data_IF_438147960158
#
_entry.id   IF_438147960158
#
_cell.length_a   1.000
_cell.length_b   1.000
_cell.length_c   1.000
_cell.angle_alpha   90.00
_cell.angle_beta   90.00
_cell.angle_gamma   90.00
#
_symmetry.space_group_name_H-M   'P 1'
#
loop_
_entity.id
_entity.type
_entity.pdbx_description
1 polymer ?
#
# COMPACT_ATOMS: atom_id res chain seq x y z
N UNK A 1 1.26 -17.88 -12.35
CA UNK A 1 0.73 -16.79 -11.05
C UNK A 1 2.21 -16.65 -10.69
N UNK A 2 2.21 -15.06 -10.96
CA UNK A 2 3.89 -14.81 -10.05
C UNK A 2 3.75 -14.64 -8.68
N UNK A 3 4.84 -14.81 -8.04
CA UNK A 3 5.27 -15.26 -6.71
C UNK A 3 6.14 -14.59 -6.17
N UNK A 4 6.48 -13.92 -5.36
CA UNK A 4 7.59 -13.16 -4.50
C UNK A 4 7.52 -13.52 -2.95
N UNK A 5 8.97 -13.51 -2.68
CA UNK A 5 9.36 -13.48 -1.32
C UNK A 5 10.30 -12.49 -0.72
N UNK A 6 9.70 -11.93 0.33
CA UNK A 6 10.43 -10.77 0.63
C UNK A 6 11.01 -11.45 1.96
N UNK A 7 12.53 -11.19 1.86
CA UNK A 7 13.14 -11.48 3.34
C UNK A 7 14.02 -10.46 4.13
N UNK A 8 13.87 -10.34 5.35
CA UNK A 8 14.47 -9.50 6.00
C UNK A 8 15.81 -10.15 6.78
N UNK A 9 16.84 -9.45 5.89
CA UNK A 9 18.16 -10.30 6.68
C UNK A 9 19.14 -9.45 7.40
N UNK A 10 19.33 -9.77 8.73
CA UNK A 10 20.23 -8.53 9.64
C UNK A 10 21.62 -8.37 9.31
N UNK A 11 22.15 -10.05 9.12
CA UNK A 11 23.66 -9.92 9.21
C UNK A 11 24.48 -11.13 8.61
N UNK A 12 24.33 -10.73 7.33
CA UNK A 12 25.05 -12.35 6.06
C UNK A 12 25.97 -13.15 6.81
N UNK A 13 26.78 -12.80 7.02
CA UNK A 13 28.37 -13.38 7.58
C UNK A 13 28.14 -14.10 9.04
N UNK A 14 26.94 -14.15 9.79
CA UNK A 14 26.84 -14.52 10.81
C UNK A 14 25.85 -15.82 11.07
N UNK A 15 24.97 -16.53 9.88
CA UNK A 15 24.80 -17.28 9.57
C UNK A 15 25.06 -18.55 9.29
N UNK A 16 25.11 -19.83 9.34
CA UNK A 16 25.46 -21.11 10.03
C UNK A 16 24.60 -21.61 9.03
N UNK A 17 24.72 -22.75 7.93
CA UNK A 17 24.57 -23.86 7.35
C UNK A 17 23.56 -24.24 7.83
N UNK A 18 22.18 -24.67 7.45
CA UNK A 18 21.21 -25.28 8.15
C UNK A 18 20.03 -25.97 7.43
N UNK A 19 19.58 -27.28 7.47
CA UNK A 19 18.49 -27.99 6.91
C UNK A 19 17.21 -27.44 7.08
N UNK A 20 16.87 -26.50 6.03
CA UNK A 20 15.86 -25.91 6.79
C UNK A 20 14.32 -27.18 6.22
N UNK A 21 12.86 -27.46 6.81
CA UNK A 21 12.15 -28.03 6.34
C UNK A 21 10.87 -27.19 6.31
N UNK A 22 10.07 -27.58 5.13
CA UNK A 22 8.37 -27.33 5.24
C UNK A 22 8.05 -28.29 4.74
N UNK A 23 6.57 -28.70 5.43
CA UNK A 23 5.89 -29.98 5.15
C UNK A 23 7.01 -31.18 4.91
N UNK A 24 7.93 -30.94 5.23
CA UNK A 24 8.61 -32.47 5.58
C UNK A 24 9.67 -32.63 4.48
N UNK A 25 9.28 -31.51 3.46
CA UNK A 25 10.36 -31.11 2.64
C UNK A 25 11.30 -30.52 2.70
N UNK A 26 13.12 -30.96 2.45
CA UNK A 26 14.18 -30.17 3.23
C UNK A 26 15.22 -29.50 2.11
N UNK A 27 15.53 -28.48 2.53
CA UNK A 27 16.39 -27.86 1.81
C UNK A 27 17.94 -26.97 2.92
N UNK A 28 19.18 -26.97 2.48
CA UNK A 28 20.30 -27.23 2.92
C UNK A 28 20.79 -25.86 2.23
N UNK A 29 20.69 -24.81 3.43
CA UNK A 29 21.08 -23.07 3.13
C UNK A 29 21.35 -22.86 4.71
N UNK A 30 22.45 -21.57 4.19
CA UNK A 30 22.34 -20.71 4.96
C UNK A 30 21.46 -19.75 5.44
N UNK A 31 20.91 -19.08 4.23
CA UNK A 31 19.29 -18.63 4.65
C UNK A 31 17.55 -18.90 4.03
N UNK A 32 17.08 -19.05 4.87
CA UNK A 32 16.05 -19.72 4.96
C UNK A 32 15.14 -18.99 3.73
N UNK A 33 15.43 -18.00 2.67
CA UNK A 33 14.79 -17.28 1.34
C UNK A 33 15.04 -18.22 0.66
N UNK A 34 16.17 -18.70 0.53
CA UNK A 34 16.53 -20.06 -0.39
C UNK A 34 15.32 -21.00 -0.51
N UNK A 35 15.39 -21.39 0.53
CA UNK A 35 14.53 -22.34 1.05
C UNK A 35 12.98 -22.21 0.31
N UNK A 36 12.44 -21.20 0.80
CA UNK A 36 11.47 -20.77 0.69
C UNK A 36 11.40 -20.78 -0.51
N UNK A 37 11.75 -20.03 -1.69
CA UNK A 37 12.12 -20.09 -3.20
C UNK A 37 12.02 -21.31 -3.32
N UNK A 38 12.75 -22.14 -3.51
CA UNK A 38 12.77 -23.13 -3.95
C UNK A 38 11.94 -24.35 -3.16
N UNK A 39 11.47 -24.58 -2.12
CA UNK A 39 10.27 -25.44 -1.51
C UNK A 39 9.01 -25.42 -1.89
N UNK A 40 8.69 -23.45 -2.33
CA UNK A 40 7.65 -23.12 -2.49
C UNK A 40 7.53 -22.70 -3.67
N UNK A 41 8.42 -22.84 -4.60
CA UNK A 41 8.41 -22.53 -6.01
C UNK A 41 8.25 -21.24 -6.09
N UNK A 42 8.65 -20.21 -5.39
CA UNK A 42 9.09 -19.04 -5.17
C UNK A 42 9.95 -17.96 -7.03
N UNK A 43 8.93 -17.86 -7.77
CA UNK A 43 9.33 -17.00 -8.54
C UNK A 43 10.35 -15.86 -9.02
N UNK A 44 10.28 -15.24 -7.45
CA UNK A 44 11.20 -13.70 -7.78
C UNK A 44 11.65 -13.68 -6.07
N UNK A 45 12.54 -13.17 -6.01
CA UNK A 45 13.07 -13.21 -4.19
C UNK A 45 13.80 -11.54 -4.27
N UNK A 46 13.46 -11.14 -3.16
CA UNK A 46 13.58 -9.35 -2.71
C UNK A 46 14.07 -9.87 -0.87
N UNK A 47 15.56 -9.61 -1.47
CA UNK A 47 16.07 -9.26 -0.41
C UNK A 47 15.92 -7.89 0.65
N UNK A 48 15.77 -7.88 1.92
CA UNK A 48 15.37 -6.46 2.47
C UNK A 48 16.85 -6.19 3.41
N UNK A 49 17.32 -5.46 3.58
CA UNK A 49 18.48 -5.61 4.72
C UNK A 49 18.21 -3.73 5.23
N UNK A 50 19.30 -4.16 6.10
CA UNK A 50 19.42 -2.14 7.12
C UNK A 50 20.52 -1.56 6.08
N UNK A 51 21.00 -0.32 6.03
CA UNK A 51 21.74 -0.02 5.93
C UNK A 51 23.11 0.08 6.86
N UNK A 52 22.62 -0.84 8.11
CA UNK A 52 23.96 -0.80 9.30
C UNK A 52 24.65 -2.14 9.10
N UNK A 53 23.87 -2.62 7.87
CA UNK A 53 24.78 -3.73 7.28
C UNK A 53 26.11 -3.66 6.51
N UNK A 54 26.10 -1.87 6.27
CA UNK A 54 27.63 -1.48 5.87
C UNK A 54 28.56 -1.75 6.85
N UNK A 55 28.48 -1.54 8.07
CA UNK A 55 29.44 -2.03 9.19
C UNK A 55 30.48 -3.56 9.00
N UNK A 56 28.90 -4.63 8.97
CA UNK A 56 30.10 -5.51 8.20
C UNK A 56 30.69 -6.23 7.09
N UNK A 57 30.84 -4.96 6.23
CA UNK A 57 30.90 -4.95 5.34
C UNK A 57 32.63 -3.80 4.98
N UNK A 58 32.34 -3.11 6.13
CA UNK A 58 33.33 -1.88 6.27
C UNK A 58 33.33 -0.76 4.83
N UNK A 59 32.08 -0.72 4.58
CA UNK A 59 31.68 0.13 3.61
C UNK A 59 31.64 1.71 3.91
N UNK A 60 31.90 2.35 2.60
CA UNK A 60 32.06 4.09 3.30
C UNK A 60 30.79 4.36 2.82
N UNK A 61 30.64 5.43 4.03
CA UNK A 61 29.32 6.21 4.05
C UNK A 61 29.42 7.73 3.64
N UNK A 62 29.99 7.91 2.52
CA UNK A 62 30.10 9.17 1.34
C UNK A 62 28.97 9.45 1.46
N UNK A 63 27.92 9.07 0.92
CA UNK A 63 26.54 8.98 -0.09
C UNK A 63 25.71 7.77 0.75
N UNK A 64 24.54 7.39 0.35
CA UNK A 64 23.31 6.27 0.39
C UNK A 64 23.53 5.61 -0.39
N UNK A 65 23.57 6.14 -1.69
CA UNK A 65 23.61 5.24 -3.14
C UNK A 65 25.11 4.18 -3.03
N UNK A 66 26.52 4.71 -3.10
CA UNK A 66 27.44 4.15 -2.84
C UNK A 66 27.84 3.41 -1.45
N UNK A 67 27.00 3.82 -0.17
CA UNK A 67 26.60 2.76 0.90
C UNK A 67 26.04 1.16 0.29
N UNK A 68 24.56 1.85 -0.14
CA UNK A 68 23.41 0.56 -0.20
C UNK A 68 24.44 -0.33 -1.72
N UNK A 69 24.93 0.44 -2.52
CA UNK A 69 25.63 -0.42 -4.19
C UNK A 69 26.66 -1.60 -3.13
N UNK A 70 28.07 -0.92 -2.32
CA UNK A 70 28.48 -1.44 -1.49
C UNK A 70 27.73 -2.51 -0.88
N UNK A 71 26.88 -2.46 0.29
CA UNK A 71 26.28 -3.72 0.69
C UNK A 71 25.48 -4.52 -0.18
N UNK A 72 24.81 -4.01 -1.14
CA UNK A 72 23.93 -4.75 -2.71
C UNK A 72 25.28 -6.24 -2.96
N UNK A 73 26.45 -5.51 -3.26
CA UNK A 73 27.36 -6.83 -4.04
C UNK A 73 28.40 -7.28 -3.00
N UNK A 74 28.32 -7.13 -1.64
CA UNK A 74 28.62 -8.04 -0.75
C UNK A 74 28.08 -8.85 -0.27
N UNK A 75 26.88 -8.44 -0.18
CA UNK A 75 25.19 -9.47 0.17
C UNK A 75 25.43 -10.29 -0.82
N UNK A 76 25.27 -10.34 -2.30
CA UNK A 76 25.21 -11.05 -3.13
C UNK A 76 26.12 -11.88 -3.50
N UNK A 77 27.68 -11.76 -2.73
CA UNK A 77 28.48 -12.96 -2.56
C UNK A 77 28.34 -13.93 -1.14
N UNK A 78 27.84 -13.23 -0.09
CA UNK A 78 27.60 -14.13 1.12
C UNK A 78 26.44 -15.12 1.06
N UNK A 79 25.61 -14.33 0.21
CA UNK A 79 24.08 -15.24 0.24
C UNK A 79 24.03 -15.98 -0.97
N UNK A 80 24.69 -15.57 -1.77
CA UNK A 80 24.16 -16.50 -3.44
C UNK A 80 22.97 -16.06 -3.80
N UNK A 81 22.50 -15.19 -3.72
CA UNK A 81 21.50 -14.84 -4.31
C UNK A 81 21.38 -13.07 -5.35
N UNK A 82 20.93 -13.49 -6.93
CA UNK A 82 21.23 -12.59 -7.28
C UNK A 82 20.51 -11.57 -7.60
N UNK A 83 19.30 -12.19 -7.29
CA UNK A 83 17.78 -11.28 -7.66
C UNK A 83 18.20 -9.67 -7.22
N UNK A 84 16.79 -9.43 -6.74
CA UNK A 84 16.55 -8.12 -5.85
C UNK A 84 16.75 -7.89 -4.66
N UNK A 85 17.00 -6.54 -4.18
CA UNK A 85 17.23 -5.66 -3.27
C UNK A 85 17.18 -4.55 -2.34
N UNK A 86 16.58 -4.57 -1.62
CA UNK A 86 16.05 -3.72 -0.42
C UNK A 86 16.78 -2.86 0.52
N UNK A 87 18.03 -2.07 0.43
CA UNK A 87 18.54 -1.80 1.21
C UNK A 87 17.60 -0.29 1.96
N UNK A 88 17.46 -0.58 3.10
CA UNK A 88 16.22 0.25 3.96
C UNK A 88 17.25 1.24 4.71
N UNK A 89 16.65 2.27 5.18
CA UNK A 89 17.39 3.59 6.31
C UNK A 89 17.45 2.63 7.40
N UNK A 90 17.13 1.61 8.38
CA UNK A 90 17.22 1.29 9.76
C UNK A 90 18.34 1.73 10.63
N UNK A 91 17.81 2.13 12.21
CA UNK A 91 18.92 2.16 13.15
C UNK A 91 18.91 0.65 14.24
N UNK A 92 20.14 0.94 13.95
CA UNK A 92 21.24 0.02 14.63
C UNK A 92 22.60 0.53 15.33
N UNK A 93 22.97 0.09 16.24
CA UNK A 93 24.28 0.43 16.18
C UNK A 93 24.84 2.36 16.48
N UNK A 94 25.54 2.68 15.45
CA UNK A 94 26.00 4.09 15.01
C UNK A 94 24.84 4.50 14.62
N UNK A 95 24.36 3.71 13.65
CA UNK A 95 23.23 4.03 12.44
C UNK A 95 22.15 4.80 13.60
N UNK A 96 21.75 5.85 13.17
CA UNK A 96 20.71 6.84 14.16
C UNK A 96 19.83 7.30 13.14
N UNK A 97 18.47 7.75 13.77
CA UNK A 97 17.05 7.96 13.19
C UNK A 97 16.01 7.62 13.73
N UNK A 98 15.13 7.32 12.66
CA UNK A 98 13.35 7.36 13.59
C UNK A 98 13.01 5.76 12.31
N UNK A 99 12.75 4.67 13.08
CA UNK A 99 12.35 3.27 12.99
C UNK A 99 11.35 3.23 11.83
N UNK A 100 10.32 4.70 11.43
CA UNK A 100 9.38 4.78 10.50
C UNK A 100 9.99 5.10 9.30
N UNK A 101 11.54 5.34 9.32
CA UNK A 101 12.30 5.34 7.97
C UNK A 101 12.64 4.42 7.36
N UNK A 102 12.61 2.96 8.02
CA UNK A 102 13.04 2.01 7.65
C UNK A 102 11.64 1.24 7.14
N UNK A 103 10.49 1.62 7.54
CA UNK A 103 9.17 1.14 7.14
C UNK A 103 8.67 1.77 5.97
N UNK A 104 8.84 3.49 5.74
CA UNK A 104 8.59 4.00 4.59
C UNK A 104 9.16 3.55 3.39
N UNK A 105 10.71 3.35 3.43
CA UNK A 105 11.42 2.81 2.60
C UNK A 105 10.63 1.78 2.08
N UNK A 106 10.81 0.70 2.87
CA UNK A 106 10.38 -1.27 2.09
C UNK A 106 9.10 -0.87 1.89
N UNK A 107 8.07 0.05 2.33
CA UNK A 107 6.37 -0.04 1.44
C UNK A 107 7.03 0.64 0.52
N UNK A 108 7.00 1.90 -0.13
CA UNK A 108 7.47 2.25 -1.07
C UNK A 108 8.33 1.57 -2.32
N UNK A 109 9.29 1.03 -1.92
CA UNK A 109 10.34 0.09 -2.56
C UNK A 109 8.96 -0.87 -3.13
N UNK A 110 8.55 -1.90 -2.22
CA UNK A 110 8.04 -3.11 -2.11
C UNK A 110 6.97 -2.96 -3.44
N UNK A 111 6.12 -1.77 -3.06
CA UNK A 111 5.09 -1.55 -3.89
C UNK A 111 5.12 -1.04 -5.01
N UNK A 112 6.58 -0.29 -5.19
CA UNK A 112 7.34 -0.61 -7.15
C UNK A 112 7.66 -1.65 -7.86
N UNK A 113 8.04 -2.68 -6.94
CA UNK A 113 8.26 -4.18 -7.30
C UNK A 113 7.13 -5.07 -7.58
N UNK A 114 6.00 -5.07 -6.72
CA UNK A 114 4.58 -5.54 -7.33
C UNK A 114 3.85 -4.71 -8.24
N UNK A 115 4.30 -3.46 -8.47
CA UNK A 115 3.79 -3.02 -9.85
C UNK A 115 4.58 -3.72 -11.09
N UNK A 116 5.61 -3.61 -10.98
CA UNK A 116 6.67 -3.99 -12.05
C UNK A 116 6.66 -5.39 -12.65
N UNK A 117 6.23 -6.60 -11.60
CA UNK A 117 6.15 -7.88 -12.03
C UNK A 117 5.16 -8.28 -11.74
N UNK A 118 4.05 -7.85 -11.54
CA UNK A 118 2.60 -7.91 -12.05
C UNK A 118 1.83 -9.41 -11.15
N UNK A 119 2.53 -9.13 -9.64
CA UNK A 119 2.28 -10.84 -8.97
C UNK A 119 0.91 -10.30 -7.70
N UNK A 120 0.75 -11.85 -8.01
CA UNK A 120 -0.10 -12.36 -7.06
C UNK A 120 -0.08 -13.52 -5.83
N UNK A 121 0.59 -13.51 -5.58
CA UNK A 121 1.37 -14.27 -4.59
C UNK A 121 2.52 -13.48 -3.69
N UNK A 122 2.18 -13.12 -2.23
CA UNK A 122 3.47 -12.57 -1.58
C UNK A 122 3.71 -13.48 -0.67
N UNK A 123 4.86 -13.89 -0.60
CA UNK A 123 5.59 -14.73 1.27
C UNK A 123 6.42 -13.58 1.46
N UNK A 124 6.21 -13.50 3.05
CA UNK A 124 7.11 -12.42 3.71
C UNK A 124 7.65 -13.56 4.58
N UNK A 125 9.29 -13.62 5.05
CA UNK A 125 10.17 -14.38 5.39
C UNK A 125 10.59 -13.49 6.78
N UNK A 126 10.22 -13.57 7.64
CA UNK A 126 10.83 -12.61 8.90
C UNK A 126 12.18 -13.58 9.32
N UNK A 127 12.61 -14.77 9.16
CA UNK A 127 13.41 -15.49 9.75
C UNK A 127 14.84 -14.98 10.38
N UNK A 128 15.13 -14.08 9.56
CA UNK A 128 16.70 -13.41 9.53
C UNK A 128 16.72 -12.19 10.18
N UNK A 129 15.39 -11.61 10.27
CA UNK A 129 15.05 -10.11 10.73
C UNK A 129 15.65 -9.85 12.26
N UNK A 130 16.21 -8.76 12.68
CA UNK A 130 17.17 -8.49 13.62
C UNK A 130 16.04 -7.53 14.19
N UNK A 131 15.51 -7.29 15.79
CA UNK A 131 15.06 -6.51 16.32
C UNK A 131 13.90 -6.00 15.41
N UNK A 132 13.65 -5.00 15.32
CA UNK A 132 11.85 -4.22 14.92
C UNK A 132 12.03 -4.36 13.72
N UNK A 133 12.95 -5.19 12.65
CA UNK A 133 13.08 -5.09 11.31
C UNK A 133 12.33 -6.20 10.51
N UNK A 134 11.67 -7.12 11.08
CA UNK A 134 10.74 -8.17 10.73
C UNK A 134 9.36 -7.49 10.99
N UNK A 135 9.32 -7.35 12.06
CA UNK A 135 7.77 -6.51 12.24
C UNK A 135 7.63 -5.41 11.13
N UNK A 136 8.64 -4.37 11.22
CA UNK A 136 8.17 -3.23 10.58
C UNK A 136 8.17 -3.64 8.48
N UNK A 137 9.01 -4.74 8.58
CA UNK A 137 8.89 -5.28 7.47
C UNK A 137 7.52 -5.47 7.02
N UNK A 138 7.19 -6.72 7.82
CA UNK A 138 5.96 -6.91 7.63
C UNK A 138 4.86 -5.82 7.01
N UNK A 139 4.57 -4.98 8.09
CA UNK A 139 3.51 -4.26 8.18
C UNK A 139 3.76 -3.05 6.78
N UNK A 140 4.76 -2.55 6.18
CA UNK A 140 5.28 -2.16 5.07
C UNK A 140 4.86 -2.57 3.98
N UNK A 141 4.98 -4.03 3.96
CA UNK A 141 4.54 -4.71 2.62
C UNK A 141 3.27 -5.01 2.83
N UNK A 142 2.72 -5.53 3.71
CA UNK A 142 1.31 -5.59 4.02
C UNK A 142 0.53 -4.38 3.10
N UNK A 143 1.24 -3.38 3.65
CA UNK A 143 0.27 -1.88 3.22
C UNK A 143 0.43 -1.99 1.65
N UNK A 144 1.99 -2.10 1.42
CA UNK A 144 2.66 -2.20 -0.35
C UNK A 144 1.41 -3.04 -0.77
N UNK A 145 0.81 -4.49 -0.05
CA UNK A 145 0.31 -5.30 -1.15
C UNK A 145 -1.18 -5.02 -1.25
N UNK A 146 -1.34 -4.41 -0.46
CA UNK A 146 -3.02 -3.42 0.37
C UNK A 146 -3.39 -2.54 -0.81
N UNK A 147 -2.15 -2.13 -0.71
CA UNK A 147 -2.74 -0.51 -2.06
C UNK A 147 -2.48 -0.94 -3.26
N UNK A 148 -1.69 -2.03 -3.72
CA UNK A 148 -1.12 -2.93 -4.84
C UNK A 148 -2.15 -3.92 -5.46
N UNK A 149 -3.21 -4.10 -4.52
CA UNK A 149 -4.70 -5.30 -4.73
C UNK A 149 -5.58 -4.00 -5.15
N UNK A 150 -5.97 -3.16 -4.67
CA UNK A 150 -7.06 -1.69 -4.58
C UNK A 150 -6.87 -1.71 -5.86
N UNK A 151 -5.50 -1.07 -5.78
CA UNK A 151 -5.24 -0.01 -7.46
C UNK A 151 -5.38 -1.09 -8.55
N UNK A 152 -5.09 -2.32 -8.55
CA UNK A 152 -4.71 -3.24 -9.53
C UNK A 152 -6.27 -3.74 -10.58
N UNK A 153 -6.99 -4.16 -9.23
CA UNK A 153 -8.16 -5.18 -8.87
C UNK A 153 -8.06 -6.47 -9.16
N UNK A 154 -7.22 -7.19 -8.47
CA UNK A 154 -6.47 -7.96 -8.05
C UNK A 154 -6.07 -8.67 -6.65
N UNK A 155 -6.96 -10.13 -6.47
CA UNK A 155 -6.59 -10.64 -5.29
C UNK A 155 -5.44 -11.24 -4.97
N UNK A 156 -4.78 -10.54 -3.95
CA UNK A 156 -3.29 -11.13 -3.60
C UNK A 156 -3.55 -12.09 -2.36
N UNK A 157 -2.47 -12.97 -2.59
CA UNK A 157 -2.15 -14.27 -1.61
C UNK A 157 -1.25 -13.42 -0.80
N UNK A 158 -1.09 -13.55 0.43
CA UNK A 158 -0.10 -13.12 1.49
C UNK A 158 0.26 -14.66 2.50
N UNK A 159 1.61 -14.91 2.19
CA UNK A 159 1.75 -15.77 3.27
C UNK A 159 2.95 -15.18 4.27
N UNK A 160 3.04 -15.33 5.72
CA UNK A 160 3.90 -15.00 6.51
C UNK A 160 4.53 -16.54 7.03
N UNK A 161 5.96 -16.44 6.69
CA UNK A 161 6.61 -17.56 7.38
C UNK A 161 7.82 -16.79 8.17
N UNK A 162 7.95 -17.70 9.33
CA UNK A 162 9.22 -17.70 10.33
C UNK A 162 9.89 -18.90 10.45
N UNK A 163 10.85 -18.82 11.23
CA UNK A 163 11.61 -20.35 11.78
C UNK A 163 11.20 -20.61 13.19
N UNK A 164 11.26 -21.82 13.68
CA UNK A 164 11.94 -21.98 15.05
C UNK A 164 13.68 -21.30 15.12
N UNK A 165 13.84 -20.37 16.46
CA UNK A 165 14.51 -19.91 17.08
C UNK A 165 16.09 -21.07 16.56
N UNK A 166 16.89 -19.87 16.28
CA UNK A 166 18.39 -21.24 15.75
C UNK A 166 19.58 -20.97 16.81
N UNK A 167 19.74 -21.87 18.10
CA UNK A 167 20.72 -21.85 18.70
C UNK A 167 21.46 -22.90 18.87
N UNK A 168 22.76 -22.59 19.59
CA UNK A 168 23.82 -23.30 19.74
C UNK A 168 23.48 -25.31 19.94
N UNK A 169 22.04 -25.06 20.93
CA UNK A 169 21.95 -26.75 20.86
C UNK A 169 20.75 -26.86 20.09
N UNK A 170 20.92 -26.22 18.93
CA UNK A 170 19.12 -26.56 18.39
C UNK A 170 20.16 -28.01 16.88
N UNK A 171 18.77 -28.83 16.59
CA UNK A 171 18.94 -29.74 15.73
C UNK A 171 19.36 -29.32 13.78
N UNK A 172 20.44 -30.33 13.36
CA UNK A 172 20.72 -29.88 12.29
C UNK A 172 19.32 -29.36 11.26
N UNK A 173 18.60 -29.99 11.87
CA UNK A 173 17.25 -29.32 11.02
C UNK A 173 16.43 -28.09 12.05
N UNK A 174 16.07 -26.68 10.69
CA UNK A 174 15.34 -25.97 11.13
C UNK A 174 14.14 -25.80 10.15
N UNK A 175 12.60 -25.61 11.05
CA UNK A 175 11.47 -26.04 10.65
C UNK A 175 11.06 -24.13 10.19
N UNK A 176 10.31 -23.97 9.25
CA UNK A 176 9.68 -23.25 8.42
C UNK A 176 8.37 -23.02 8.99
N UNK A 177 7.68 -22.26 9.39
CA UNK A 177 6.07 -22.51 10.10
C UNK A 177 5.57 -21.26 9.30
N UNK A 178 4.53 -21.63 8.08
CA UNK A 178 3.72 -20.74 7.64
C UNK A 178 3.11 -20.36 9.22
N UNK A 179 3.32 -18.86 9.70
CA UNK A 179 2.22 -18.51 10.49
C UNK A 179 0.94 -17.92 10.40
N UNK A 180 0.83 -17.23 9.15
CA UNK A 180 -0.34 -16.48 8.36
C UNK A 180 -0.50 -16.90 7.10
N UNK A 181 -1.56 -16.47 6.75
CA UNK A 181 -2.10 -16.94 5.45
C UNK A 181 -3.43 -15.80 5.04
N UNK A 182 -3.53 -15.37 4.23
CA UNK A 182 -4.46 -14.31 4.47
C UNK A 182 -4.84 -13.59 2.37
N UNK A 183 -5.70 -13.66 2.48
CA UNK A 183 -6.24 -13.18 0.97
C UNK A 183 -6.48 -11.49 0.90
N UNK A 184 -5.96 -10.43 0.21
CA UNK A 184 -6.34 -9.20 0.16
C UNK A 184 -6.88 -8.95 -1.21
N UNK A 185 -8.45 -8.69 -1.31
CA UNK A 185 -8.99 -8.74 -2.61
C UNK A 185 -8.91 -6.73 -2.90
N UNK A 186 -9.39 -6.17 -3.40
CA UNK A 186 -9.58 -4.96 -4.06
C UNK A 186 -10.11 -4.04 -2.99
N UNK A 187 -11.27 -4.60 -1.90
CA UNK A 187 -11.87 -4.40 -0.87
C UNK A 187 -11.28 -4.49 0.32
N UNK A 188 -10.66 -5.42 0.70
CA UNK A 188 -10.15 -5.70 2.13
C UNK A 188 -8.43 -4.45 1.85
N UNK A 189 -8.05 -4.82 0.79
CA UNK A 189 -6.68 -3.80 0.49
C UNK A 189 -7.15 -2.37 0.59
N UNK A 190 -8.34 -1.76 0.04
CA UNK A 190 -8.86 -0.49 0.31
C UNK A 190 -9.03 -0.43 2.04
N UNK A 191 -9.74 -1.18 2.33
CA UNK A 191 -10.17 -1.12 3.83
C UNK A 191 -9.07 -1.21 4.55
N UNK A 192 -8.43 -2.08 4.51
CA UNK A 192 -6.66 -1.74 5.02
C UNK A 192 -5.79 -0.28 4.88
N UNK A 193 -6.11 0.31 3.82
CA UNK A 193 -5.15 1.29 3.85
C UNK A 193 -6.31 2.82 4.04
N UNK A 194 -7.69 2.93 4.21
CA UNK A 194 -8.55 3.77 4.73
C UNK A 194 -8.02 3.51 6.41
N UNK A 195 -8.44 2.06 7.10
CA UNK A 195 -8.62 1.90 8.46
C UNK A 195 -6.80 2.81 9.02
N UNK A 196 -5.73 2.43 8.23
CA UNK A 196 -4.95 3.02 8.55
C UNK A 196 -5.05 4.51 8.64
N UNK A 197 -5.74 5.53 8.42
CA UNK A 197 -5.28 6.42 8.18
C UNK A 197 -6.25 7.30 9.12
N UNK A 198 -7.79 6.41 9.28
CA UNK A 198 -8.71 7.08 10.22
C UNK A 198 -8.82 6.67 11.35
N UNK A 199 -7.71 5.57 11.59
CA UNK A 199 -7.38 5.65 13.12
C UNK A 199 -6.15 6.72 13.76
N UNK A 200 -5.55 7.77 13.25
CA UNK A 200 -4.99 8.64 13.34
C UNK A 200 -5.18 9.75 14.00
N UNK A 201 -4.66 9.91 15.08
CA UNK A 201 -4.63 11.64 15.50
C UNK A 201 -5.21 12.84 13.96
N UNK A 202 -6.25 13.70 14.40
CA UNK A 202 -6.53 14.82 13.30
C UNK A 202 -5.75 15.48 13.06
N UNK A 203 -4.30 15.51 13.70
CA UNK A 203 -3.00 16.64 13.67
C UNK A 203 -1.80 15.55 13.09
N UNK A 204 -2.08 14.11 12.85
CA UNK A 204 -0.81 12.95 12.24
C UNK A 204 -0.44 13.43 10.60
N UNK A 205 -1.37 13.81 9.87
CA UNK A 205 -0.77 14.36 8.63
C UNK A 205 -0.25 16.12 8.46
N UNK A 206 -0.45 16.42 9.23
CA UNK A 206 0.14 17.73 9.28
C UNK A 206 1.25 18.02 8.77
N UNK A 207 1.63 19.13 7.67
CA UNK A 207 2.72 19.42 6.97
C UNK A 207 2.91 18.19 6.06
N UNK A 208 2.45 17.30 5.49
CA UNK A 208 2.67 16.75 4.24
C UNK A 208 1.88 17.80 3.31
N UNK A 209 0.60 18.00 2.90
CA UNK A 209 0.56 19.51 2.41
C UNK A 209 0.53 20.84 3.19
N UNK A 210 1.14 21.75 2.55
CA UNK A 210 0.74 22.69 3.08
C UNK A 210 -0.49 23.66 2.52
N UNK A 211 -1.13 23.01 1.50
CA UNK A 211 -2.42 23.99 0.82
C UNK A 211 -3.76 22.90 1.39
N UNK A 212 -3.80 21.97 2.13
CA UNK A 212 -4.63 21.52 3.10
C UNK A 212 -4.85 20.35 4.03
N UNK A 213 -4.95 21.10 5.32
CA UNK A 213 -4.62 20.81 6.30
C UNK A 213 -5.25 19.08 6.62
N UNK A 214 -6.14 19.22 5.65
CA UNK A 214 -7.76 18.01 6.02
C UNK A 214 -7.33 17.04 4.75
N UNK A 215 -6.72 17.32 3.52
CA UNK A 215 -7.32 16.40 2.86
C UNK A 215 -7.09 14.47 2.93
N UNK A 216 -6.14 14.55 3.37
CA UNK A 216 -5.90 12.84 3.57
C UNK A 216 -7.03 12.23 4.45
N UNK A 217 -7.21 12.70 5.76
CA UNK A 217 -8.50 12.19 6.29
C UNK A 217 -9.90 12.17 5.91
N UNK A 218 -9.62 13.51 4.80
CA UNK A 218 -11.65 13.48 4.27
C UNK A 218 -11.24 12.23 2.49
N UNK A 219 -10.44 12.69 1.98
CA UNK A 219 -10.26 11.50 0.94
C UNK A 219 -10.36 10.16 1.15
N UNK A 220 -9.55 9.59 2.86
CA UNK A 220 -9.90 8.52 3.18
C UNK A 220 -11.34 8.34 3.50
N UNK A 221 -12.32 9.03 4.14
CA UNK A 221 -13.53 9.35 4.64
C UNK A 221 -14.44 8.73 3.26
N UNK A 222 -13.95 9.82 2.18
CA UNK A 222 -14.59 9.66 1.11
C UNK A 222 -14.65 8.28 0.41
N UNK A 223 -13.37 7.62 0.46
CA UNK A 223 -13.16 6.19 -0.24
C UNK A 223 -13.43 5.18 0.79
N UNK A 224 -13.44 5.38 1.74
CA UNK A 224 -13.91 4.29 2.89
C UNK A 224 -15.69 4.65 2.53
N UNK A 225 -16.61 5.28 2.48
CA UNK A 225 -17.62 5.45 2.36
C UNK A 225 -17.80 4.95 1.27
N UNK A 226 -17.05 4.59 0.15
CA UNK A 226 -17.39 4.63 -1.43
C UNK A 226 -18.31 6.14 -2.48
N UNK A 227 -17.84 6.69 -2.01
CA UNK A 227 -17.98 7.80 -2.46
C UNK A 227 -17.57 8.22 -3.72
N UNK A 228 -17.64 7.24 -4.85
CA UNK A 228 -16.97 7.41 -6.08
C UNK A 228 -16.70 8.52 -6.78
N UNK A 229 -17.85 9.16 -7.17
CA UNK A 229 -18.20 10.43 -7.65
C UNK A 229 -17.44 11.30 -7.21
N UNK A 230 -17.29 11.61 -5.89
CA UNK A 230 -16.12 12.36 -5.51
C UNK A 230 -14.63 12.65 -6.13
N UNK A 231 -14.76 11.00 -5.83
CA UNK A 231 -13.13 10.32 -5.77
C UNK A 231 -13.07 10.64 -7.13
N UNK A 232 -13.32 10.21 -8.86
CA UNK A 232 -13.25 10.43 -9.88
C UNK A 232 -13.22 11.81 -10.00
N UNK A 233 -13.65 12.77 -9.49
CA UNK A 233 -13.63 14.20 -10.01
C UNK A 233 -12.82 15.30 -9.11
N UNK A 234 -12.57 15.01 -8.00
CA UNK A 234 -11.47 16.14 -6.93
C UNK A 234 -10.17 15.14 -7.49
N UNK A 235 -9.10 15.98 -8.34
CA UNK A 235 -8.09 16.00 -8.53
C UNK A 235 -7.40 15.81 -7.30
N UNK A 236 -6.55 14.52 -7.57
CA UNK A 236 -5.53 14.18 -5.97
C UNK A 236 -4.35 13.83 -6.71
N UNK A 237 -4.05 13.71 -8.33
CA UNK A 237 -3.32 13.69 -8.79
C UNK A 237 -1.46 14.12 -8.73
N UNK A 238 -1.67 15.14 -8.12
CA UNK A 238 -0.60 16.46 -7.52
C UNK A 238 -0.22 15.58 -6.40
N UNK A 239 -1.14 15.43 -5.35
CA UNK A 239 -0.94 15.19 -4.26
C UNK A 239 0.06 13.78 -4.19
N UNK A 240 -0.42 12.50 -5.19
CA UNK A 240 0.39 11.44 -5.59
C UNK A 240 1.33 11.67 -5.79
N UNK A 241 1.71 12.45 -7.25
CA UNK A 241 2.79 12.80 -7.76
C UNK A 241 3.68 13.41 -6.84
N UNK A 242 3.73 14.62 -6.13
CA UNK A 242 4.30 14.98 -4.58
C UNK A 242 5.38 13.95 -3.62
N UNK A 243 4.36 13.30 -3.83
CA UNK A 243 4.46 12.27 -2.76
C UNK A 243 5.40 11.29 -3.36
N UNK A 244 5.10 10.34 -4.29
CA UNK A 244 6.48 9.89 -5.18
C UNK A 244 7.84 10.20 -5.35
N UNK A 245 7.48 12.10 -5.87
CA UNK A 245 8.60 12.53 -5.80
C UNK A 245 9.81 12.89 -4.72
N UNK A 246 8.87 12.58 -3.56
CA UNK A 246 9.06 12.60 -1.91
C UNK A 246 9.90 11.54 -1.63
N UNK A 247 9.26 10.49 -1.99
CA UNK A 247 9.32 8.42 -1.49
C UNK A 247 10.83 8.49 -2.43
N UNK A 248 10.91 8.76 -3.72
CA UNK A 248 11.63 8.27 -5.12
C UNK A 248 13.31 8.84 -4.49
N UNK A 249 13.53 9.50 -3.66
CA UNK A 249 14.56 10.30 -3.19
C UNK A 249 15.16 9.23 -2.39
N UNK A 250 16.61 8.59 -2.56
CA UNK A 250 17.49 8.40 -1.76
C UNK A 250 17.50 8.90 0.05
N UNK A 251 17.26 8.38 0.84
CA UNK A 251 18.06 8.62 2.23
C UNK A 251 19.31 9.15 2.35
N UNK A 252 18.79 10.60 2.97
CA UNK A 252 20.57 11.28 3.48
C UNK A 252 20.98 10.80 5.07
N UNK A 253 22.68 10.31 4.46
CA UNK A 253 23.17 10.11 5.20
C UNK A 253 24.19 11.35 6.08
N UNK A 254 24.15 11.32 7.18
CA UNK A 254 25.32 12.49 7.84
C UNK A 254 25.79 11.91 8.73
N UNK A 255 27.22 11.65 8.16
CA UNK A 255 28.32 11.26 9.47
C UNK A 255 28.68 12.29 10.59
N UNK A 256 28.56 11.49 11.72
CA UNK A 256 29.88 12.60 13.02
C UNK A 256 30.67 11.56 13.54
N UNK A 257 31.49 12.18 14.51
CA UNK A 257 32.64 11.27 14.67
C UNK A 257 31.84 9.75 15.13
N UNK A 258 30.65 9.30 15.99
CA UNK A 258 30.45 8.34 16.43
C UNK A 258 29.67 7.54 16.04
N UNK A 259 28.53 8.18 15.32
CA UNK A 259 27.31 7.81 14.52
C UNK A 259 27.10 8.89 13.41
N UNK A 260 25.82 7.69 12.40
CA UNK A 260 25.55 8.27 11.67
C UNK A 260 24.39 8.23 11.57
N UNK A 261 23.85 9.60 10.90
CA UNK A 261 22.31 10.44 11.05
C UNK A 261 21.71 9.54 10.15
N UNK A 262 20.59 8.79 9.56
CA UNK A 262 20.28 8.35 8.50
C UNK A 262 18.36 8.96 8.81
N UNK A 263 18.58 9.94 7.59
CA UNK A 263 17.19 11.04 7.60
C UNK A 263 16.32 10.31 5.86
N UNK A 264 15.31 9.64 6.15
CA UNK A 264 14.20 9.59 4.89
C UNK A 264 12.57 10.64 5.48
N UNK A 265 12.08 10.10 4.87
CA UNK A 265 10.75 10.06 5.43
C UNK A 265 9.51 9.43 5.88
N UNK A 266 9.28 9.91 6.94
CA UNK A 266 8.03 9.46 8.00
C UNK A 266 7.32 8.72 7.89
N UNK A 267 6.62 7.57 8.45
CA UNK A 267 5.54 6.85 8.06
C UNK A 267 4.10 7.42 7.49
N UNK A 268 3.68 8.37 7.87
CA UNK A 268 2.41 9.62 7.04
C UNK A 268 2.66 9.92 6.06
N UNK A 269 4.01 9.55 5.14
CA UNK A 269 4.15 9.70 4.08
C UNK A 269 4.03 8.57 3.23
N UNK A 270 4.14 7.19 3.59
CA UNK A 270 3.99 5.83 3.37
C UNK A 270 2.29 5.90 3.23
N UNK A 271 1.63 6.18 4.23
CA UNK A 271 0.51 5.74 4.26
C UNK A 271 0.09 7.12 3.44
N UNK A 272 -0.20 8.12 3.16
CA UNK A 272 -0.85 9.59 2.48
C UNK A 272 -0.37 8.70 1.34
N UNK A 273 0.51 8.33 0.43
CA UNK A 273 1.05 7.82 -0.60
C UNK A 273 0.22 6.39 -0.98
N UNK A 274 -0.34 5.85 -0.16
CA UNK A 274 -0.92 4.68 0.14
C UNK A 274 -2.59 4.95 -0.45
N UNK A 275 -3.46 5.78 0.28
CA UNK A 275 -4.28 6.57 -0.15
C UNK A 275 -4.34 7.17 -1.36
N UNK A 276 -3.76 7.47 -1.87
CA UNK A 276 -3.86 8.37 -3.26
C UNK A 276 -3.56 7.55 -4.33
N UNK A 277 -2.52 6.64 -4.15
CA UNK A 277 -2.45 5.76 -5.05
C UNK A 277 -3.55 5.02 -5.25
N UNK A 278 -4.54 4.42 -4.02
CA UNK A 278 -5.50 4.08 -4.84
C UNK A 278 -6.92 4.65 -5.47
N UNK A 279 -6.54 5.74 -4.85
CA UNK A 279 -7.70 7.19 -5.11
C UNK A 279 -7.42 7.08 -6.73
N UNK A 280 -6.10 7.35 -6.88
CA UNK A 280 -5.52 6.96 -8.63
C UNK A 280 -6.71 6.22 -9.50
N UNK A 281 -7.05 5.29 -9.33
CA UNK A 281 -7.97 4.26 -9.47
C UNK A 281 -8.92 4.82 -10.70
N UNK A 282 -9.82 5.41 -9.30
CA UNK A 282 -11.00 6.80 -9.66
C UNK A 282 -10.41 8.02 -10.58
N UNK A 283 -10.73 7.68 -11.85
CA UNK A 283 -10.39 9.22 -12.78
C UNK A 283 -11.78 8.87 -13.70
N UNK A 284 -11.87 10.22 -14.76
CA UNK A 284 -12.55 10.35 -15.45
C UNK A 284 -13.56 10.58 -15.11
N UNK A 285 -14.81 10.55 -16.01
CA UNK A 285 -16.29 10.92 -16.13
C UNK A 285 -16.97 9.49 -15.61
N UNK A 286 -17.78 9.05 -14.85
CA UNK A 286 -18.32 8.30 -14.37
C UNK A 286 -19.70 7.78 -14.91
N UNK A 287 -19.73 6.91 -15.64
CA UNK A 287 -21.06 6.88 -15.69
C UNK A 287 -21.95 5.08 -14.98
N UNK A 288 -23.11 4.79 -15.34
CA UNK A 288 -23.71 3.92 -14.58
C UNK A 288 -23.20 2.41 -14.16
N UNK A 289 -22.39 2.40 -15.37
CA UNK A 289 -21.94 1.13 -15.53
C UNK A 289 -20.74 0.98 -14.57
N UNK A 290 -19.54 2.10 -14.59
CA UNK A 290 -18.88 2.67 -13.78
C UNK A 290 -19.00 2.60 -12.78
N UNK A 291 -19.89 3.33 -12.21
CA UNK A 291 -20.32 3.16 -10.13
C UNK A 291 -20.87 1.72 -10.30
N UNK A 292 -21.52 0.79 -10.85
CA UNK A 292 -21.77 -0.23 -10.92
C UNK A 292 -20.84 -1.31 -10.24
N UNK A 293 -19.53 -0.97 -11.30
CA UNK A 293 -18.28 -1.63 -11.11
C UNK A 293 -17.39 -1.38 -9.77
N UNK A 294 -17.76 0.11 -9.76
CA UNK A 294 -16.77 0.14 -8.23
C UNK A 294 -17.43 0.06 -7.05
N UNK A 295 -19.12 0.11 -6.96
CA UNK A 295 -19.63 -0.54 -6.07
C UNK A 295 -19.52 -2.11 -5.85
N UNK A 296 -19.44 -2.86 -6.91
CA UNK A 296 -19.01 -3.90 -7.18
C UNK A 296 -17.40 -4.81 -6.33
N UNK A 297 -16.90 -3.76 -6.56
CA UNK A 297 -15.26 -3.91 -5.87
C UNK A 297 -14.57 -3.19 -4.95
N UNK A 298 -15.37 -2.26 -4.67
CA UNK A 298 -14.92 -1.36 -3.30
C UNK A 298 -15.48 -1.10 -2.47
N UNK A 299 -17.06 -1.64 -2.49
CA UNK A 299 -18.13 -1.10 -1.65
C UNK A 299 -18.34 -2.36 -0.53
N UNK A 300 -18.85 -1.97 0.62
CA UNK A 300 -19.47 -2.81 1.09
C UNK A 300 -20.83 -3.42 0.91
N UNK A 301 -21.32 -4.63 1.44
CA UNK A 301 -22.19 -4.98 0.80
C UNK A 301 -23.78 -4.09 1.34
N UNK A 302 -23.70 -3.25 2.20
CA UNK A 302 -24.66 -2.16 2.46
C UNK A 302 -24.81 -1.26 1.37
N UNK A 303 -23.23 -0.12 1.22
CA UNK A 303 -23.26 0.71 0.19
C UNK A 303 -22.82 0.25 -1.17
N UNK A 304 -23.24 -1.21 -1.47
CA UNK A 304 -23.39 -1.94 -2.69
C UNK A 304 -24.71 -1.39 -3.04
N UNK A 305 -25.47 -2.16 -2.33
CA UNK A 305 -27.12 -2.06 -2.46
C UNK A 305 -27.63 -1.19 -2.30
N UNK A 306 -26.95 0.34 -1.65
CA UNK A 306 -27.70 0.99 -1.92
C UNK A 306 -27.28 1.79 -3.07
N UNK A 307 -25.97 1.50 -3.66
CA UNK A 307 -25.56 2.46 -4.83
C UNK A 307 -26.46 1.93 -5.88
N UNK A 308 -26.43 0.32 -5.87
CA UNK A 308 -27.14 -0.43 -7.43
C UNK A 308 -28.62 -0.02 -7.20
N UNK A 309 -29.13 0.02 -6.04
CA UNK A 309 -30.74 0.54 -6.18
C UNK A 309 -31.37 2.02 -6.48
N UNK A 310 -30.31 2.98 -6.40
CA UNK A 310 -30.38 4.50 -6.92
C UNK A 310 -29.32 4.67 -8.64
N UNK A 311 -28.87 3.61 -8.90
CA UNK A 311 -28.85 3.39 -10.86
C UNK A 311 -30.03 2.90 -11.22
N UNK A 312 -30.58 1.77 -10.58
CA UNK A 312 -31.47 0.81 -11.05
C UNK A 312 -32.60 2.06 -10.74
N UNK A 313 -33.09 2.78 -10.29
CA UNK A 313 -33.71 4.20 -10.52
C UNK A 313 -33.43 5.01 -11.25
N UNK A 314 -32.01 5.99 -11.37
CA UNK A 314 -31.87 6.69 -12.54
C UNK A 314 -32.13 5.95 -14.46
N UNK A 315 -31.91 4.75 -14.05
CA UNK A 315 -31.93 4.07 -15.89
C UNK A 315 -33.14 3.69 -16.21
N UNK A 316 -34.40 4.04 -15.19
CA UNK A 316 -35.82 4.20 -15.36
C UNK A 316 -36.26 5.30 -16.09
N UNK A 317 -35.36 6.49 -16.14
CA UNK A 317 -35.96 7.85 -16.37
C UNK A 317 -35.06 8.07 -17.47
N UNK A 318 -35.97 8.90 -19.01
CA UNK A 318 -35.31 8.89 -19.94
C UNK A 318 -34.36 10.22 -20.15
N UNK A 319 -33.08 9.65 -19.91
CA UNK A 319 -32.14 11.14 -19.42
C UNK A 319 -31.90 12.04 -20.96
N UNK A 320 -32.18 13.06 -21.08
CA UNK A 320 -31.43 14.13 -22.29
C UNK A 320 -29.96 14.11 -21.89
N UNK A 321 -29.30 14.92 -23.07
CA UNK A 321 -28.19 15.38 -23.45
C UNK A 321 -27.93 16.73 -22.57
N UNK A 322 -28.87 17.45 -21.79
CA UNK A 322 -28.42 18.48 -21.37
C UNK A 322 -28.42 17.53 -19.83
N UNK A 323 -27.12 18.42 -19.03
CA UNK A 323 -26.74 18.07 -17.80
C UNK A 323 -28.01 18.68 -16.67
N UNK A 324 -28.98 17.74 -16.04
CA UNK A 324 -29.65 18.56 -14.94
C UNK A 324 -29.84 17.89 -13.47
N UNK A 325 -30.02 18.32 -12.63
CA UNK A 325 -30.55 17.72 -11.63
C UNK A 325 -30.87 16.56 -11.22
N UNK A 326 -30.56 15.22 -10.78
CA UNK A 326 -30.97 13.80 -10.34
C UNK A 326 -32.76 14.69 -9.75
N UNK A 327 -32.67 15.40 -8.66
CA UNK A 327 -33.97 15.50 -8.08
C UNK A 327 -34.92 16.28 -9.29
N UNK A 328 -35.19 17.15 -10.50
CA UNK A 328 -35.58 17.41 -11.01
C UNK A 328 -36.45 16.03 -12.20
N UNK A 329 -35.65 14.95 -12.77
CA UNK A 329 -36.23 14.05 -13.28
C UNK A 329 -36.64 13.23 -12.32
N UNK A 330 -36.47 13.35 -10.84
CA UNK A 330 -37.62 12.40 -10.08
C UNK A 330 -38.34 12.49 -9.27
N UNK A 331 -38.13 14.50 -9.85
CA UNK A 331 -39.85 15.24 -8.91
C UNK A 331 -39.92 15.19 -7.70
N UNK A 332 -38.67 15.35 -6.76
CA UNK A 332 -38.10 15.54 -5.58
C UNK A 332 -37.64 17.01 -5.32
N UNK A 333 -38.07 17.53 -4.85
CA UNK A 333 -38.19 19.03 -4.29
C UNK A 333 -36.71 19.22 -3.68
N UNK A 334 -35.77 19.81 -4.64
CA UNK A 334 -34.63 20.22 -3.67
C UNK A 334 -34.57 21.02 -2.47
N UNK A 335 -34.58 19.75 -1.29
CA UNK A 335 -34.42 20.12 -0.16
C UNK A 335 -32.53 19.37 -0.21
N UNK A 336 -31.66 21.08 0.03
CA UNK A 336 -30.45 20.50 -0.05
C UNK A 336 -29.70 19.55 0.50
N UNK A 337 -28.66 18.84 0.68
CA UNK A 337 -28.42 17.55 1.01
C UNK A 337 -27.30 17.95 1.95
N UNK A 338 -27.29 16.90 3.15
CA UNK A 338 -25.94 16.93 4.43
C UNK A 338 -25.74 15.95 4.26
N UNK A 339 -24.73 15.37 5.18
CA UNK A 339 -23.97 14.28 5.37
C UNK A 339 -24.94 12.98 5.33
N UNK A 340 -25.65 12.91 5.91
CA UNK A 340 -26.63 11.80 6.20
C UNK A 340 -27.77 11.18 4.97
N UNK A 341 -27.66 12.69 3.91
CA UNK A 341 -28.71 12.36 2.74
C UNK A 341 -27.31 12.16 1.90
N UNK A 342 -26.03 12.03 2.07
CA UNK A 342 -25.35 12.06 0.91
C UNK A 342 -24.94 10.18 1.09
N UNK A 343 -24.82 9.83 2.13
CA UNK A 343 -24.74 8.44 2.70
C UNK A 343 -25.73 7.81 2.72
N UNK A 344 -26.43 8.52 2.60
CA UNK A 344 -28.22 7.50 2.60
C UNK A 344 -28.83 6.69 1.41
N UNK A 345 -28.10 8.06 0.30
CA UNK A 345 -28.31 7.72 -1.20
C UNK A 345 -27.01 7.36 -1.80
N UNK A 346 -25.82 6.93 -1.28
CA UNK A 346 -24.41 6.31 -1.80
C UNK A 346 -24.21 7.13 -2.50
N UNK A 347 -23.86 8.19 -1.66
CA UNK A 347 -23.19 8.93 -2.87
C UNK A 347 -23.38 10.02 -3.99
N UNK A 348 -25.13 9.36 -4.17
CA UNK A 348 -26.21 10.48 -5.33
C UNK A 348 -26.99 11.29 -4.71
N UNK A 349 -26.88 12.00 -3.72
CA UNK A 349 -27.65 13.43 -3.71
C UNK A 349 -28.83 13.94 -4.49
N UNK A 350 -29.85 13.69 -5.08
CA UNK A 350 -30.71 14.31 -5.14
C UNK A 350 -30.77 15.70 -5.84
N UNK A 351 -30.30 16.89 -4.97
CA UNK A 351 -30.22 18.06 -5.09
C UNK A 351 -28.43 18.34 -5.45
N UNK A 352 -27.47 16.97 -4.96
CA UNK A 352 -26.23 17.55 -5.35
C UNK A 352 -25.85 16.89 -6.70
N UNK A 353 -26.59 16.07 -7.37
CA UNK A 353 -25.78 15.02 -8.35
C UNK A 353 -26.81 15.18 -9.75
N UNK A 354 -25.95 15.72 -10.38
CA UNK A 354 -25.90 15.88 -12.33
C UNK A 354 -26.19 14.57 -12.87
N UNK A 355 -27.37 14.34 -13.85
CA UNK A 355 -27.29 13.31 -14.35
C UNK A 355 -27.48 13.88 -15.79
N UNK A 356 -26.99 13.30 -17.07
CA UNK A 356 -27.22 13.30 -18.02
C UNK A 356 -26.78 12.42 -19.44
N UNK A 357 -26.92 12.03 -20.28
CA UNK A 357 -26.74 11.40 -21.13
C UNK A 357 -25.86 11.81 -22.95
N UNK A 358 -24.72 11.05 -22.92
CA UNK A 358 -23.77 11.10 -23.87
C UNK A 358 -23.73 9.90 -24.88
N UNK A 359 -23.66 9.39 -25.91
CA UNK A 359 -23.20 8.73 -26.53
C UNK A 359 -23.94 6.87 -26.24
N UNK A 360 -24.86 6.67 -26.01
CA UNK A 360 -26.09 5.92 -25.28
C UNK A 360 -25.38 5.88 -24.33
N UNK A 361 -24.55 6.48 -23.15
CA UNK A 361 -23.72 5.92 -21.69
C UNK A 361 -25.04 7.07 -20.91
N UNK A 362 -25.36 6.96 -19.57
CA UNK A 362 -25.83 7.92 -18.57
C UNK A 362 -24.47 7.90 -17.51
N UNK A 363 -24.62 9.28 -17.61
CA UNK A 363 -23.15 10.22 -16.48
C UNK A 363 -23.65 10.67 -15.69
N UNK A 364 -23.07 10.31 -14.41
CA UNK A 364 -23.37 11.10 -13.04
C UNK A 364 -22.19 12.20 -12.83
N UNK A 365 -22.16 13.06 -11.94
CA UNK A 365 -21.20 14.25 -11.66
C UNK A 365 -21.81 14.90 -10.61
N UNK A 366 -21.11 15.85 -9.93
CA UNK A 366 -21.17 16.79 -8.70
C UNK A 366 -20.95 17.89 -9.49
N UNK A 367 -20.49 18.55 -10.89
CA UNK A 367 -20.08 19.67 -11.05
C UNK A 367 -19.74 20.66 -10.32
N UNK A 368 -20.85 21.64 -10.46
CA UNK A 368 -21.03 22.79 -9.31
C UNK A 368 -20.89 22.79 -8.01
N UNK A 369 -21.30 21.45 -7.84
CA UNK A 369 -21.79 21.28 -5.88
C UNK A 369 -21.06 20.16 -5.74
N UNK A 370 -19.23 20.10 -6.54
CA UNK A 370 -18.16 19.12 -5.62
C UNK A 370 -17.68 20.02 -4.36
N UNK A 371 -17.67 20.94 -3.89
CA UNK A 371 -17.34 21.83 -3.31
C UNK A 371 -18.49 21.82 -1.69
N UNK A 372 -19.74 21.58 -1.94
CA UNK A 372 -20.91 21.36 -1.43
C UNK A 372 -20.45 19.96 -0.93
N UNK A 373 -20.39 18.88 -1.49
CA UNK A 373 -20.27 17.41 -1.56
C UNK A 373 -19.21 17.82 -0.38
N UNK A 374 -17.82 18.61 -1.11
CA UNK A 374 -16.71 18.10 -0.34
C UNK A 374 -16.82 18.67 1.62
N UNK A 375 -17.77 19.65 1.78
CA UNK A 375 -18.04 20.33 2.88
C UNK A 375 -18.94 18.87 4.22
N UNK A 376 -19.07 17.95 3.21
CA UNK A 376 -20.33 17.10 4.25
C UNK A 376 -19.35 16.16 4.32
N UNK A 377 -18.34 15.64 3.66
CA UNK A 377 -17.62 14.30 4.10
C UNK A 377 -16.57 14.68 5.57
#
# INVERSE_FOLDING_TARGET
MASIVFSTIGNPKGYQKVTYEIDGEKFESNVSVLALRDLLKVDKTVVILGISVADVYNCKYADYRSCKECIIQNSKNDLGISESYVVAPNVYQKFKGKPDHYFTYIYYHSLRILEKEGINEVFIDTTHGINYMGVLAKEAIQLAVSAYAAKSEKEVKVSLYNSDPVGKDVSDTVKLHEIEAIKISPLSGLKYVTYQILNKDKNFFNKIFSDSVNAIPRFATALDNGLFIYLSEKDSSLHLKRLEDDLSKDPLLTPSENEINVVYKDMKYALSHALFYVISRFSGNVDLDTLRHYAETYADKVTRAIIENEVDKIEKYQMGSERKLLGEYMKVEGKGFDKRILYAHGGLPYAGTYVYKEKDKVYVTYGDKIDEIERQI
#
